data_IF_161102278080
#
_entry.id   IF_161102278080
#
_cell.length_a   1.000
_cell.length_b   1.000
_cell.length_c   1.000
_cell.angle_alpha   90.00
_cell.angle_beta   90.00
_cell.angle_gamma   90.00
#
_symmetry.space_group_name_H-M   'P 1'
#
loop_
_entity.id
_entity.type
_entity.pdbx_description
1 polymer ?
#
# COMPACT_ATOMS: atom_id res chain seq x y z
N UNK A 1 7.32 -11.83 24.08
CA UNK A 1 5.97 -12.46 22.82
C UNK A 1 6.03 -10.68 22.31
N UNK A 2 6.12 -10.87 20.84
CA UNK A 2 6.34 -9.85 19.42
C UNK A 2 4.72 -9.60 19.30
N UNK A 3 4.43 -8.15 19.76
CA UNK A 3 3.54 -7.94 18.77
C UNK A 3 3.39 -7.47 17.41
N UNK A 4 2.77 -8.40 16.63
CA UNK A 4 2.55 -7.94 15.44
C UNK A 4 2.32 -6.72 15.08
N UNK A 5 2.77 -5.67 14.51
CA UNK A 5 2.34 -4.35 14.02
C UNK A 5 1.72 -4.59 12.77
N UNK A 6 0.43 -3.71 12.62
CA UNK A 6 -0.28 -4.25 11.45
C UNK A 6 -0.07 -2.29 10.92
N UNK A 7 -0.06 -2.33 9.32
CA UNK A 7 -0.19 -1.25 8.46
C UNK A 7 -1.83 -1.40 7.92
N UNK A 8 -2.47 -0.29 8.26
CA UNK A 8 -3.64 -0.08 7.41
C UNK A 8 -3.49 0.71 5.85
N UNK A 9 -3.58 0.01 4.70
CA UNK A 9 -3.38 0.29 3.83
C UNK A 9 -4.85 0.70 2.92
N UNK A 10 -5.08 1.89 2.36
CA UNK A 10 -6.01 2.42 1.74
C UNK A 10 -6.42 2.46 0.07
N UNK A 11 -6.32 1.12 -0.09
CA UNK A 11 -6.47 0.47 -1.56
C UNK A 11 -7.99 1.06 -2.07
N UNK A 12 -8.24 2.04 -1.92
CA UNK A 12 -8.90 2.35 -3.62
C UNK A 12 -10.30 2.06 -3.88
N UNK A 13 -11.25 1.82 -3.31
CA UNK A 13 -12.46 2.41 -3.44
C UNK A 13 -13.23 3.51 -2.33
N UNK A 14 -12.69 4.39 -1.43
CA UNK A 14 -13.20 5.29 -0.16
C UNK A 14 -12.05 5.65 0.30
N UNK A 15 -11.79 6.81 -0.89
CA UNK A 15 -11.18 7.67 -0.73
C UNK A 15 -12.10 8.63 0.35
N UNK A 16 -11.22 8.31 1.81
CA UNK A 16 -11.34 8.91 2.86
C UNK A 16 -10.81 10.39 2.29
N UNK A 17 -10.92 11.68 3.38
CA UNK A 17 -10.69 12.91 3.31
C UNK A 17 -9.12 12.80 2.84
N UNK A 18 -8.35 12.00 3.65
CA UNK A 18 -7.08 12.00 3.25
C UNK A 18 -6.14 10.42 2.89
N UNK A 19 -6.24 10.28 1.92
CA UNK A 19 -5.36 8.69 1.28
C UNK A 19 -3.80 9.10 2.19
N UNK A 20 -3.77 7.75 2.42
CA UNK A 20 -2.28 7.38 2.87
C UNK A 20 -1.16 6.50 2.09
N UNK A 21 -2.02 6.13 0.66
CA UNK A 21 -1.42 6.04 -0.34
C UNK A 21 -1.56 6.91 -1.59
N UNK A 22 -0.65 6.88 -2.65
CA UNK A 22 -1.14 7.63 -4.32
C UNK A 22 -0.01 6.86 -5.15
N UNK A 23 -0.81 6.85 -6.17
CA UNK A 23 -0.25 6.37 -7.19
C UNK A 23 0.37 7.41 -7.74
N UNK A 24 1.75 7.46 -7.96
CA UNK A 24 3.18 8.32 -8.50
C UNK A 24 3.73 7.79 -9.49
N UNK A 25 3.05 7.15 -10.28
CA UNK A 25 4.32 6.38 -11.59
C UNK A 25 3.29 5.17 -11.77
N UNK A 26 3.18 5.15 -13.40
CA UNK A 26 2.85 4.37 -14.30
C UNK A 26 3.36 3.94 -15.72
N UNK A 27 3.17 2.88 -16.35
CA UNK A 27 3.37 2.84 -17.71
C UNK A 27 2.20 2.92 -18.51
N UNK A 28 2.21 3.12 -19.81
CA UNK A 28 1.39 3.23 -20.97
C UNK A 28 0.34 2.00 -20.78
N UNK A 29 1.17 1.01 -20.79
CA UNK A 29 0.74 -0.64 -20.25
C UNK A 29 0.38 -1.14 -19.35
N UNK A 30 0.22 -0.83 -18.13
CA UNK A 30 -0.49 -0.89 -16.89
C UNK A 30 -1.47 -0.85 -16.68
N UNK A 31 -2.69 -0.27 -17.10
CA UNK A 31 -3.66 -0.20 -17.29
C UNK A 31 -4.72 -1.73 -17.65
N UNK A 32 -3.80 -1.90 -18.43
CA UNK A 32 -3.95 -3.41 -19.40
C UNK A 32 -3.49 -4.82 -18.46
N UNK A 33 -2.24 -4.38 -17.95
CA UNK A 33 -1.40 -5.39 -17.58
C UNK A 33 -2.81 -6.24 -16.53
N UNK A 34 -2.95 -7.52 -16.68
CA UNK A 34 -3.70 -8.35 -15.15
C UNK A 34 -3.05 -8.48 -14.18
N UNK A 35 -1.53 -8.03 -13.86
CA UNK A 35 -1.13 -7.93 -12.89
C UNK A 35 -0.45 -6.29 -12.13
N UNK A 36 -1.38 -5.24 -13.05
CA UNK A 36 -1.01 -3.97 -12.87
C UNK A 36 0.86 -3.72 -12.95
N UNK A 37 1.24 -4.38 -13.61
CA UNK A 37 3.01 -4.43 -13.51
C UNK A 37 3.26 -2.77 -14.25
N UNK A 38 4.40 -2.09 -13.47
CA UNK A 38 4.75 -1.02 -13.27
C UNK A 38 3.85 0.18 -13.02
N UNK A 39 3.07 -0.30 -12.37
CA UNK A 39 1.95 0.49 -11.04
C UNK A 39 3.11 0.62 -10.03
N UNK A 40 3.41 2.35 -9.33
CA UNK A 40 3.93 2.66 -7.77
C UNK A 40 3.25 3.44 -7.35
N UNK A 41 3.01 3.23 -5.91
CA UNK A 41 2.09 3.78 -5.17
C UNK A 41 3.59 4.38 -3.77
N UNK A 42 3.23 5.52 -3.41
CA UNK A 42 4.02 6.07 -2.21
C UNK A 42 2.86 5.69 -0.90
N UNK A 43 3.73 5.04 0.05
CA UNK A 43 2.86 4.93 0.82
C UNK A 43 3.30 5.95 2.33
N UNK A 44 2.81 6.00 2.90
CA UNK A 44 2.64 6.82 4.34
C UNK A 44 1.85 6.39 5.11
N UNK A 45 1.72 4.98 5.54
CA UNK A 45 0.26 4.68 6.49
C UNK A 45 0.51 4.46 8.04
N UNK A 46 -0.84 4.52 8.84
CA UNK A 46 -0.30 4.47 10.38
C UNK A 46 -0.36 2.76 10.41
N UNK A 47 0.68 2.78 11.40
CA UNK A 47 1.36 1.33 12.11
C UNK A 47 0.11 1.09 13.49
N UNK A 48 -0.70 0.00 13.73
CA UNK A 48 -1.19 0.09 14.83
C UNK A 48 -0.58 -1.51 15.31
N UNK A 49 -0.88 -1.35 16.84
CA UNK A 49 -0.51 -2.49 17.43
C UNK A 49 -1.81 -3.49 17.15
N UNK A 50 -2.90 -3.54 16.58
CA UNK A 50 -3.86 -4.48 16.01
C UNK A 50 -4.46 -4.19 15.07
N UNK A 51 -5.15 -5.01 14.53
CA UNK A 51 -5.68 -4.66 13.05
C UNK A 51 -7.05 -3.39 12.94
N UNK A 52 -7.76 -3.66 14.32
CA UNK A 52 -8.84 -2.65 14.19
C UNK A 52 -8.36 -1.61 14.07
N UNK A 53 -9.21 -0.16 13.76
CA UNK A 53 -9.04 1.08 13.35
C UNK A 53 -8.50 1.89 14.42
N UNK A 54 -9.64 1.57 15.46
CA UNK A 54 -9.43 1.75 16.89
C UNK A 54 -8.49 1.64 17.74
N UNK A 55 -7.08 0.78 17.02
CA UNK A 55 -5.96 0.15 17.77
C UNK A 55 -5.09 1.34 18.15
N UNK A 56 -4.06 1.28 19.09
CA UNK A 56 -3.65 2.55 19.36
C UNK A 56 -1.90 2.62 18.57
N UNK A 57 -1.80 3.73 18.06
CA UNK A 57 -1.20 4.06 16.87
C UNK A 57 0.22 4.19 17.52
N UNK A 58 1.20 2.96 16.74
CA UNK A 58 2.75 3.32 17.59
C UNK A 58 3.74 4.22 16.32
N UNK A 59 3.16 4.45 15.10
CA UNK A 59 4.37 5.25 14.19
C UNK A 59 3.86 5.31 13.10
N UNK A 60 5.10 5.19 11.22
CA UNK A 60 3.82 5.37 10.55
C UNK A 60 4.96 4.57 9.46
N UNK A 61 4.60 3.88 8.64
CA UNK A 61 5.67 2.86 7.60
C UNK A 61 5.51 3.99 6.14
N UNK A 62 6.74 4.23 6.07
CA UNK A 62 6.84 5.37 5.05
C UNK A 62 7.65 5.20 3.69
N UNK A 63 7.53 4.79 2.79
CA UNK A 63 7.91 3.91 1.72
C UNK A 63 7.07 3.86 0.03
N UNK A 64 7.47 3.17 -0.37
CA UNK A 64 6.48 2.67 -1.95
C UNK A 64 6.53 1.34 -2.44
N UNK A 65 5.28 1.03 -2.66
CA UNK A 65 5.17 -0.53 -3.42
C UNK A 65 4.83 -0.06 -4.73
N UNK A 66 5.08 -1.23 -5.51
CA UNK A 66 5.10 -1.57 -6.97
C UNK A 66 4.48 -3.12 -7.39
N UNK A 67 3.77 -2.94 -8.33
CA UNK A 67 3.32 -3.97 -8.98
C UNK A 67 4.93 -4.48 -10.00
N UNK A 68 5.58 -5.44 -9.18
CA UNK A 68 6.72 -6.14 -9.84
C UNK A 68 6.87 -7.17 -10.67
N UNK A 69 5.34 -8.07 -10.95
CA UNK A 69 5.38 -9.42 -11.96
C UNK A 69 4.62 -9.11 -12.65
N UNK A 70 4.93 -9.81 -14.11
CA UNK A 70 4.10 -10.05 -14.96
C UNK A 70 3.18 -11.05 -14.91
N UNK A 71 3.43 -11.85 -14.60
CA UNK A 71 2.62 -13.52 -14.02
C UNK A 71 1.66 -13.59 -13.36
N UNK A 72 1.91 -12.98 -12.07
CA UNK A 72 0.82 -12.70 -11.07
C UNK A 72 1.30 -11.65 -10.58
N UNK A 73 -0.15 -11.60 -9.20
CA UNK A 73 -0.23 -10.11 -8.77
C UNK A 73 1.34 -10.18 -7.63
N UNK A 74 2.00 -9.37 -7.69
CA UNK A 74 3.21 -9.33 -6.65
C UNK A 74 3.80 -8.22 -6.40
N UNK A 75 4.21 -8.13 -5.22
CA UNK A 75 4.25 -6.24 -4.69
C UNK A 75 5.90 -6.36 -4.43
N UNK A 76 6.63 -5.58 -4.59
CA UNK A 76 8.20 -4.85 -4.22
C UNK A 76 7.86 -3.96 -3.50
N UNK A 77 8.26 -3.92 -2.34
CA UNK A 77 8.42 -2.80 -0.69
C UNK A 77 9.13 -2.23 -0.62
N UNK A 78 9.79 -1.35 -0.60
CA UNK A 78 10.38 -0.38 -0.46
C UNK A 78 10.60 0.62 0.70
#
# INVERSE_FOLDING_TARGET
>A
MAAAIYSADGDGYDLGKNPTDAQVAQAQTTSTSPTYFDRVNMLDDPLTVGPEPTSRFVGRAHGFYASSSQEEIGLLCA
#
